data_IF_633893101616
#
_entry.id   IF_633893101616
#
_cell.length_a   1.000
_cell.length_b   1.000
_cell.length_c   1.000
_cell.angle_alpha   90.00
_cell.angle_beta   90.00
_cell.angle_gamma   90.00
#
_symmetry.space_group_name_H-M   'P 1'
#
loop_
_entity.id
_entity.type
_entity.pdbx_description
1 polymer ?
#
# COMPACT_ATOMS: atom_id res chain seq x y z
N UNK A 1 60.20 34.34 -18.84
CA UNK A 1 61.32 34.37 -18.20
C UNK A 1 61.90 33.09 -17.13
N UNK A 2 60.88 32.99 -16.23
CA UNK A 2 61.12 31.55 -15.25
C UNK A 2 61.17 30.47 -15.72
N UNK A 3 59.86 29.56 -16.90
CA UNK A 3 60.71 28.34 -17.03
C UNK A 3 62.14 28.51 -18.08
N UNK A 4 62.39 29.19 -18.51
CA UNK A 4 63.70 28.65 -19.43
C UNK A 4 65.07 28.75 -18.67
N UNK A 5 64.65 29.54 -17.26
CA UNK A 5 66.05 29.07 -16.11
C UNK A 5 65.69 28.25 -15.76
N UNK A 6 64.52 27.02 -15.09
CA UNK A 6 64.46 26.04 -14.66
C UNK A 6 64.74 25.00 -15.55
N UNK A 7 64.13 25.16 -17.20
CA UNK A 7 64.80 23.97 -17.48
C UNK A 7 66.17 24.00 -17.78
N UNK A 8 66.82 25.40 -17.72
CA UNK A 8 68.54 25.02 -17.87
C UNK A 8 69.02 24.63 -16.85
N UNK A 9 68.55 25.23 -15.59
CA UNK A 9 68.81 24.27 -14.82
C UNK A 9 68.71 23.24 -14.34
N UNK A 10 67.80 22.13 -14.61
CA UNK A 10 67.98 20.89 -14.53
C UNK A 10 68.58 19.89 -15.52
N UNK A 11 68.67 20.71 -16.47
CA UNK A 11 69.42 20.17 -17.83
C UNK A 11 71.15 20.28 -17.17
N UNK A 12 71.18 21.57 -16.63
CA UNK A 12 72.77 21.72 -16.45
C UNK A 12 73.45 20.90 -15.19
N UNK A 13 71.84 20.18 -14.29
CA UNK A 13 72.45 18.55 -13.45
C UNK A 13 72.49 17.39 -14.17
N UNK A 14 72.11 17.04 -14.81
CA UNK A 14 72.42 15.84 -15.47
C UNK A 14 73.18 16.31 -16.80
N UNK A 15 73.74 17.11 -16.93
CA UNK A 15 75.12 17.09 -17.93
C UNK A 15 76.09 17.17 -16.82
N UNK A 16 76.27 17.70 -15.44
CA UNK A 16 77.40 17.20 -14.37
C UNK A 16 77.49 16.05 -14.30
N UNK A 17 75.97 15.39 -13.94
CA UNK A 17 75.81 13.74 -14.14
C UNK A 17 77.27 13.15 -14.82
N UNK A 18 76.27 13.60 -16.06
CA UNK A 18 76.98 12.67 -17.34
C UNK A 18 78.67 13.09 -17.75
N UNK A 19 78.90 14.32 -17.61
CA UNK A 19 80.59 14.89 -17.15
C UNK A 19 81.15 14.21 -16.18
N UNK A 20 80.34 13.97 -15.06
CA UNK A 20 81.45 12.91 -14.07
C UNK A 20 81.63 11.53 -14.32
N UNK A 21 80.50 11.17 -15.52
CA UNK A 21 80.91 9.61 -15.79
C UNK A 21 81.65 9.65 -16.20
N UNK A 22 81.83 10.55 -17.40
CA UNK A 22 82.93 10.53 -18.39
C UNK A 22 83.72 10.70 -17.72
N UNK A 23 84.43 11.70 -17.25
CA UNK A 23 85.80 11.96 -16.40
C UNK A 23 85.95 10.30 -15.68
N UNK A 24 85.19 10.11 -15.01
CA UNK A 24 85.38 8.43 -14.34
C UNK A 24 85.79 7.19 -15.35
N UNK A 25 85.24 7.21 -16.60
CA UNK A 25 85.48 6.61 -17.90
C UNK A 25 86.95 6.55 -18.08
N UNK A 26 87.24 8.08 -18.24
CA UNK A 26 88.46 8.59 -18.95
C UNK A 26 89.53 8.61 -18.13
N UNK A 27 89.43 8.73 -16.72
CA UNK A 27 90.32 8.72 -15.87
C UNK A 27 90.71 7.88 -14.68
N UNK A 28 89.61 6.56 -14.80
CA UNK A 28 89.74 5.47 -13.88
C UNK A 28 89.63 3.87 -14.65
N UNK A 29 88.55 4.39 -15.82
CA UNK A 29 88.47 2.47 -16.32
C UNK A 29 89.22 2.23 -17.36
N UNK A 30 90.06 3.69 -18.42
CA UNK A 30 90.70 3.47 -19.63
C UNK A 30 91.75 2.87 -19.17
N UNK A 31 92.20 3.67 -18.17
CA UNK A 31 93.44 3.11 -18.11
C UNK A 31 93.63 1.70 -17.16
N UNK A 32 92.69 1.71 -16.55
CA UNK A 32 92.54 -0.01 -15.92
C UNK A 32 92.67 -0.82 -16.83
N UNK A 33 91.59 -0.70 -17.65
CA UNK A 33 92.13 -1.38 -19.13
C UNK A 33 93.03 -1.82 -19.93
N UNK A 34 93.81 -0.81 -19.84
CA UNK A 34 94.99 -0.55 -21.18
C UNK A 34 95.78 -1.20 -19.88
N UNK A 35 96.03 -1.20 -18.66
CA UNK A 35 97.24 -2.10 -17.35
C UNK A 35 96.76 -3.51 -17.95
N UNK A 36 95.48 -3.73 -17.58
CA UNK A 36 94.85 -5.42 -17.78
C UNK A 36 94.89 -6.16 -19.13
N UNK A 37 94.54 -4.83 -20.77
CA UNK A 37 95.03 -5.72 -21.54
C UNK A 37 95.66 -5.48 -22.68
N UNK A 38 96.81 -4.06 -22.48
CA UNK A 38 97.62 -3.20 -22.71
C UNK A 38 98.06 -3.02 -24.38
N UNK A 39 98.09 -4.13 -25.10
CA UNK A 39 97.53 -3.81 -26.51
C UNK A 39 96.17 -4.93 -27.12
N UNK A 40 95.66 -5.35 -26.69
CA UNK A 40 94.65 -5.72 -27.32
C UNK A 40 93.20 -5.03 -27.36
N UNK A 41 93.19 -4.00 -28.57
CA UNK A 41 92.38 -3.39 -28.63
C UNK A 41 91.15 -3.40 -29.03
N UNK A 42 90.62 -5.04 -29.65
CA UNK A 42 89.67 -5.69 -29.58
C UNK A 42 88.87 -5.49 -28.45
N UNK A 43 89.48 -5.81 -27.43
CA UNK A 43 88.78 -6.37 -26.09
C UNK A 43 88.52 -4.86 -25.87
N UNK A 44 89.07 -4.02 -25.76
CA UNK A 44 88.86 -2.66 -25.03
C UNK A 44 87.89 -1.61 -25.61
N UNK A 45 88.06 -2.19 -27.42
CA UNK A 45 86.88 -1.72 -28.44
C UNK A 45 85.14 -2.49 -28.00
N UNK A 46 85.74 -3.59 -27.46
CA UNK A 46 84.23 -4.49 -27.14
C UNK A 46 83.86 -4.12 -25.47
N UNK A 47 84.51 -3.63 -24.95
CA UNK A 47 84.44 -3.03 -23.33
C UNK A 47 83.61 -1.38 -23.42
N UNK A 48 83.89 -0.48 -24.32
CA UNK A 48 83.55 0.59 -25.06
C UNK A 48 82.70 0.04 -24.96
N UNK A 49 81.93 -0.46 -26.82
CA UNK A 49 81.14 -0.91 -27.06
C UNK A 49 80.14 -1.53 -25.91
N UNK A 50 80.56 -2.10 -25.11
CA UNK A 50 79.49 -2.54 -23.84
C UNK A 50 78.65 -1.46 -22.95
N UNK A 51 79.87 -0.21 -22.69
CA UNK A 51 79.06 1.30 -22.05
C UNK A 51 78.69 1.77 -22.63
N UNK A 52 78.80 2.03 -23.60
CA UNK A 52 78.46 3.19 -24.91
C UNK A 52 76.58 2.50 -25.06
N UNK A 53 76.36 0.99 -25.19
CA UNK A 53 75.22 0.49 -24.62
C UNK A 53 74.44 0.52 -23.69
N UNK A 54 75.16 0.58 -23.07
CA UNK A 54 74.54 0.88 -21.53
C UNK A 54 73.90 2.20 -21.63
N UNK A 55 75.09 3.37 -21.72
CA UNK A 55 74.52 4.54 -21.47
C UNK A 55 73.16 5.24 -22.51
N UNK A 56 73.17 4.36 -24.05
CA UNK A 56 72.17 4.69 -25.05
C UNK A 56 70.84 3.84 -24.43
N UNK A 57 71.13 2.86 -23.75
CA UNK A 57 69.81 1.74 -23.16
C UNK A 57 69.04 2.22 -22.16
N UNK A 58 70.39 3.26 -21.31
CA UNK A 58 69.16 4.20 -20.07
C UNK A 58 68.56 5.15 -20.96
N UNK A 59 69.36 6.31 -21.91
CA UNK A 59 68.09 7.12 -22.19
C UNK A 59 67.31 6.68 -23.07
N UNK A 60 67.34 5.63 -24.00
CA UNK A 60 66.20 4.86 -23.98
C UNK A 60 65.19 4.90 -23.78
N UNK A 61 65.80 4.33 -22.62
CA UNK A 61 64.28 3.30 -21.72
C UNK A 61 63.51 4.61 -20.68
N UNK A 62 64.82 5.59 -20.43
CA UNK A 62 64.06 7.00 -19.89
C UNK A 62 62.84 7.77 -20.62
N UNK A 63 63.22 8.03 -22.39
CA UNK A 63 62.59 8.19 -23.07
C UNK A 63 61.25 7.55 -23.13
N UNK A 64 61.59 6.71 -23.90
CA UNK A 64 60.23 5.38 -23.59
C UNK A 64 59.34 6.07 -22.41
N UNK A 65 59.87 5.43 -21.36
CA UNK A 65 59.10 5.50 -19.70
C UNK A 65 58.28 6.96 -20.26
N UNK A 66 58.93 8.33 -20.53
CA UNK A 66 57.91 9.61 -20.06
C UNK A 66 57.05 9.60 -21.77
N UNK A 67 57.30 8.49 -22.86
CA UNK A 67 56.61 8.67 -24.00
C UNK A 67 55.31 7.63 -23.73
N UNK A 68 55.62 6.75 -23.03
CA UNK A 68 54.36 6.15 -22.23
C UNK A 68 54.01 6.99 -21.19
N UNK A 69 54.47 7.63 -20.42
CA UNK A 69 53.40 8.86 -19.17
C UNK A 69 52.49 9.90 -20.09
N UNK A 70 53.42 10.24 -21.65
CA UNK A 70 52.35 11.06 -21.87
C UNK A 70 51.25 10.51 -22.82
N UNK A 71 51.31 9.11 -23.24
CA UNK A 71 50.16 8.77 -23.50
C UNK A 71 49.04 8.16 -23.08
N UNK A 72 49.95 8.05 -21.50
CA UNK A 72 48.92 8.00 -20.56
C UNK A 72 47.98 8.77 -20.51
N UNK A 73 48.68 10.21 -20.13
CA UNK A 73 47.89 11.62 -19.73
C UNK A 73 47.29 12.01 -21.05
N UNK A 74 47.73 11.57 -22.10
CA UNK A 74 46.37 11.93 -23.74
C UNK A 74 45.48 11.58 -23.36
N UNK A 75 45.56 9.82 -22.64
CA UNK A 75 44.13 8.99 -23.10
C UNK A 75 43.22 9.58 -22.20
N UNK A 76 43.81 9.72 -20.95
CA UNK A 76 42.93 10.55 -19.41
C UNK A 76 42.18 11.73 -19.94
N UNK A 77 43.31 12.68 -21.18
CA UNK A 77 42.87 13.70 -20.97
C UNK A 77 41.20 13.54 -22.40
N UNK A 78 41.46 12.79 -23.11
CA UNK A 78 40.75 12.46 -24.16
C UNK A 78 39.03 11.50 -23.58
N UNK A 79 39.30 11.08 -22.45
CA UNK A 79 38.42 10.47 -21.85
C UNK A 79 37.46 11.40 -21.16
N UNK A 80 38.61 12.17 -20.40
CA UNK A 80 37.41 13.10 -19.80
C UNK A 80 37.15 14.20 -21.09
N UNK A 81 37.17 14.70 -22.01
CA UNK A 81 36.81 15.26 -22.62
C UNK A 81 35.49 14.68 -23.13
N UNK A 82 35.16 13.29 -23.18
CA UNK A 82 34.51 12.48 -23.77
C UNK A 82 33.14 13.05 -22.94
N UNK A 83 33.54 12.44 -21.90
CA UNK A 83 32.88 12.43 -19.99
C UNK A 83 31.87 13.91 -20.29
N UNK A 84 32.82 15.29 -20.58
CA UNK A 84 32.59 16.29 -20.81
C UNK A 84 31.08 16.23 -21.56
N UNK A 85 31.42 16.07 -23.17
CA UNK A 85 30.46 15.89 -23.94
C UNK A 85 29.23 14.94 -24.23
N UNK A 86 29.17 14.15 -22.74
CA UNK A 86 28.09 13.27 -22.34
C UNK A 86 27.19 14.10 -21.45
N UNK A 87 28.26 14.67 -20.62
CA UNK A 87 27.40 15.74 -19.50
C UNK A 87 26.48 16.71 -19.88
N UNK A 88 27.46 17.79 -21.32
CA UNK A 88 26.67 18.89 -21.76
C UNK A 88 25.58 18.10 -22.42
N UNK A 89 25.40 16.92 -22.75
CA UNK A 89 24.53 16.14 -23.57
C UNK A 89 23.32 16.26 -22.82
N UNK A 90 23.63 15.43 -21.74
CA UNK A 90 22.53 14.90 -20.58
C UNK A 90 22.30 16.13 -19.77
N UNK A 91 22.65 17.06 -19.24
CA UNK A 91 22.47 17.91 -18.97
C UNK A 91 21.85 19.40 -19.20
N UNK A 92 22.06 19.38 -20.71
CA UNK A 92 21.78 20.76 -21.53
C UNK A 92 22.46 21.65 -20.92
N UNK A 93 23.93 21.63 -20.90
CA UNK A 93 24.75 22.93 -20.81
C UNK A 93 25.93 22.45 -21.36
N UNK A 94 26.59 23.87 -21.20
CA UNK A 94 27.94 24.08 -21.69
C UNK A 94 29.01 23.97 -20.90
N UNK A 95 30.00 22.88 -20.62
CA UNK A 95 31.03 22.51 -20.03
C UNK A 95 32.03 24.04 -20.26
N UNK A 96 32.01 24.70 -19.34
CA UNK A 96 33.10 26.09 -19.88
C UNK A 96 34.32 25.41 -19.87
N UNK A 97 34.68 24.87 -21.51
CA UNK A 97 36.19 24.16 -21.03
C UNK A 97 36.97 25.78 -20.97
N UNK A 98 37.92 25.90 -20.08
CA UNK A 98 39.01 26.81 -20.23
C UNK A 98 39.70 26.42 -21.42
N UNK A 99 40.08 27.31 -22.52
CA UNK A 99 40.58 26.82 -23.14
C UNK A 99 41.87 27.26 -23.00
N UNK A 100 42.38 26.48 -22.12
CA UNK A 100 43.97 26.54 -21.96
C UNK A 100 44.87 27.09 -23.55
N UNK A 101 45.35 28.31 -23.00
CA UNK A 101 46.25 29.15 -23.86
C UNK A 101 47.19 27.73 -24.44
N UNK A 102 47.34 27.11 -25.89
CA UNK A 102 47.98 26.92 -26.43
C UNK A 102 49.35 26.05 -25.84
N UNK A 103 49.99 26.99 -25.16
CA UNK A 103 50.90 26.57 -24.05
C UNK A 103 51.00 25.84 -22.42
N UNK A 104 49.68 25.43 -22.40
CA UNK A 104 49.38 25.08 -21.43
C UNK A 104 50.04 23.48 -21.33
N UNK A 105 50.58 23.21 -20.38
CA UNK A 105 51.00 21.56 -19.73
C UNK A 105 49.86 20.56 -19.81
N UNK A 106 49.89 19.60 -19.94
CA UNK A 106 49.08 18.80 -20.26
C UNK A 106 48.04 18.28 -19.05
N UNK A 107 49.14 17.99 -17.77
CA UNK A 107 48.73 18.04 -16.38
C UNK A 107 47.69 19.37 -15.73
N UNK A 108 48.00 20.19 -16.57
CA UNK A 108 47.56 21.55 -15.87
C UNK A 108 45.91 21.47 -16.61
N UNK A 109 45.83 21.33 -18.07
CA UNK A 109 44.71 21.01 -18.76
C UNK A 109 43.58 19.83 -17.96
N UNK A 110 44.26 18.85 -17.42
CA UNK A 110 43.65 17.61 -17.12
C UNK A 110 42.98 18.00 -15.62
N UNK A 111 43.46 18.55 -14.73
CA UNK A 111 43.45 19.30 -13.63
C UNK A 111 42.06 20.30 -13.50
N UNK A 112 42.45 21.28 -14.48
CA UNK A 112 41.34 22.47 -14.87
C UNK A 112 40.14 21.33 -15.11
N UNK A 113 39.89 20.43 -16.36
CA UNK A 113 38.99 19.92 -16.97
C UNK A 113 38.46 19.19 -15.48
N UNK A 114 39.11 18.40 -15.17
CA UNK A 114 38.86 17.96 -13.78
C UNK A 114 37.88 18.65 -12.60
N UNK A 115 38.30 19.50 -12.54
CA UNK A 115 37.74 20.64 -11.72
C UNK A 115 36.70 21.26 -11.85
N UNK A 116 36.25 21.55 -13.59
CA UNK A 116 34.94 22.31 -14.39
C UNK A 116 34.31 20.72 -14.26
N UNK A 117 34.35 19.65 -14.63
CA UNK A 117 33.44 18.58 -14.60
C UNK A 117 33.01 18.25 -12.88
N UNK A 118 33.89 18.55 -12.45
CA UNK A 118 33.21 18.18 -10.77
C UNK A 118 31.90 18.81 -10.36
N UNK A 119 31.67 19.58 -10.71
CA UNK A 119 30.07 20.56 -10.24
C UNK A 119 29.02 20.27 -10.89
N UNK A 120 28.98 19.62 -12.58
CA UNK A 120 28.23 19.07 -13.60
C UNK A 120 28.05 17.81 -12.99
N UNK A 121 28.93 16.99 -12.41
CA UNK A 121 28.82 15.42 -11.48
C UNK A 121 28.09 15.39 -11.08
N UNK A 122 28.15 16.53 -9.95
CA UNK A 122 27.35 16.43 -8.85
C UNK A 122 25.74 16.75 -9.02
N UNK A 123 25.67 17.66 -9.67
CA UNK A 123 24.59 18.19 -10.39
C UNK A 123 23.75 17.06 -10.99
N UNK A 124 24.07 16.39 -12.23
CA UNK A 124 24.06 14.65 -12.63
C UNK A 124 23.94 14.07 -11.41
N UNK A 125 24.25 13.80 -10.70
CA UNK A 125 24.24 12.72 -8.96
C UNK A 125 22.81 12.97 -8.38
N UNK A 126 22.95 14.37 -8.11
CA UNK A 126 21.68 14.97 -7.45
C UNK A 126 20.47 14.71 -7.67
N UNK A 127 20.43 15.38 -9.17
CA UNK A 127 18.97 14.89 -10.29
C UNK A 127 18.55 13.74 -10.06
N UNK A 128 19.71 12.55 -10.48
CA UNK A 128 19.52 10.99 -10.60
C UNK A 128 19.01 10.79 -9.28
N UNK A 129 19.45 11.27 -8.36
CA UNK A 129 18.97 10.91 -6.97
C UNK A 129 17.69 11.11 -6.40
N UNK A 130 17.24 12.42 -6.96
CA UNK A 130 15.96 12.95 -6.92
C UNK A 130 14.58 12.30 -7.79
N UNK A 131 15.65 12.06 -8.66
CA UNK A 131 14.14 10.81 -9.31
C UNK A 131 14.34 9.94 -9.33
N UNK A 132 15.07 9.25 -8.48
CA UNK A 132 14.94 7.75 -7.63
C UNK A 132 13.73 7.74 -6.35
N UNK A 133 14.51 9.12 -5.63
CA UNK A 133 13.25 9.65 -4.58
C UNK A 133 11.70 9.83 -4.69
N UNK A 134 11.78 10.31 -6.07
CA UNK A 134 10.46 10.63 -6.49
C UNK A 134 9.25 9.54 -7.00
N UNK A 135 10.41 8.49 -7.51
CA UNK A 135 9.97 7.35 -8.25
C UNK A 135 9.60 6.44 -7.54
N UNK A 136 10.47 5.81 -5.89
CA UNK A 136 10.23 5.01 -4.49
C UNK A 136 8.91 5.77 -4.22
N UNK A 137 8.84 6.85 -4.17
CA UNK A 137 7.46 7.85 -3.50
C UNK A 137 6.25 7.43 -4.05
N UNK A 138 6.04 7.57 -5.67
CA UNK A 138 5.40 7.14 -6.93
C UNK A 138 4.88 5.80 -6.34
N UNK A 139 6.12 4.81 -6.31
CA UNK A 139 5.42 3.52 -6.79
C UNK A 139 4.82 3.14 -5.10
N UNK A 140 5.31 3.61 -3.56
CA UNK A 140 4.95 3.36 -2.68
C UNK A 140 2.49 3.69 -2.69
N UNK A 141 2.98 5.30 -3.08
CA UNK A 141 1.44 5.90 -3.61
C UNK A 141 0.58 4.99 -4.24
N UNK A 142 1.20 4.75 -5.16
CA UNK A 142 0.43 4.17 -6.59
C UNK A 142 -0.16 2.55 -6.22
N UNK A 143 0.75 1.89 -5.31
CA UNK A 143 0.43 0.66 -4.64
C UNK A 143 -0.44 0.67 -3.58
N UNK A 144 -0.77 1.44 -2.63
CA UNK A 144 -1.87 2.00 -1.70
C UNK A 144 -2.82 2.58 -2.81
N UNK A 145 -3.01 3.18 -3.79
CA UNK A 145 -4.31 3.71 -4.61
C UNK A 145 -4.61 2.30 -5.65
N UNK A 146 -3.63 1.62 -5.43
CA UNK A 146 -4.02 0.70 -6.69
C UNK A 146 -4.05 1.16 -8.18
N UNK A 147 -3.14 1.68 -8.24
CA UNK A 147 -3.12 2.32 -9.85
C UNK A 147 -1.71 1.88 -10.41
N UNK A 148 -1.60 1.85 -11.48
CA UNK A 148 0.09 1.56 -12.46
C UNK A 148 0.77 2.79 -12.10
N UNK A 149 1.91 2.95 -11.85
CA UNK A 149 3.28 3.78 -12.12
C UNK A 149 3.73 4.39 -13.27
N UNK A 150 3.89 5.69 -13.11
CA UNK A 150 4.13 6.28 -14.87
C UNK A 150 6.01 6.57 -15.04
N UNK A 151 6.53 6.86 -13.76
CA UNK A 151 7.77 7.29 -14.13
C UNK A 151 8.63 6.44 -13.76
N UNK A 152 8.02 5.01 -12.96
CA UNK A 152 9.15 4.05 -12.58
C UNK A 152 10.52 3.54 -13.61
N UNK A 153 9.77 3.89 -15.26
CA UNK A 153 11.28 3.43 -15.80
C UNK A 153 12.27 4.32 -16.81
N UNK A 154 12.31 5.31 -16.11
CA UNK A 154 12.92 6.80 -16.37
C UNK A 154 14.04 6.49 -15.91
N UNK A 155 15.39 6.55 -16.56
CA UNK A 155 16.50 6.01 -15.90
C UNK A 155 17.13 7.47 -16.74
N UNK A 156 17.11 8.35 -17.62
CA UNK A 156 17.73 9.29 -18.05
C UNK A 156 18.22 10.68 -16.86
N UNK A 157 18.80 11.38 -16.97
CA UNK A 157 19.21 12.60 -16.44
C UNK A 157 17.80 13.51 -16.66
N UNK A 158 17.17 13.43 -15.11
CA UNK A 158 15.60 14.72 -15.68
C UNK A 158 16.36 16.02 -15.91
N UNK A 159 14.85 17.00 -16.68
CA UNK A 159 15.49 18.68 -16.71
C UNK A 159 14.87 18.77 -15.68
N UNK A 160 15.02 20.16 -14.75
CA UNK A 160 14.42 20.58 -13.65
C UNK A 160 13.02 20.87 -14.12
N UNK A 161 12.45 20.93 -15.04
CA UNK A 161 11.13 20.79 -15.65
C UNK A 161 10.41 19.94 -15.83
N UNK A 162 11.13 18.70 -15.37
CA UNK A 162 10.43 17.46 -15.99
C UNK A 162 10.64 16.67 -14.42
N UNK A 163 11.62 17.48 -13.49
CA UNK A 163 11.22 16.96 -11.91
C UNK A 163 10.54 17.99 -11.37
N UNK A 164 10.04 18.97 -11.57
CA UNK A 164 8.81 19.81 -10.89
C UNK A 164 8.07 19.08 -11.62
N UNK A 165 7.57 18.37 -12.71
CA UNK A 165 6.57 18.10 -13.15
C UNK A 165 6.01 16.67 -11.91
N UNK A 166 6.98 15.85 -12.10
CA UNK A 166 7.38 14.46 -11.44
C UNK A 166 6.72 14.76 -9.88
N UNK A 167 7.27 16.00 -9.20
CA UNK A 167 6.80 16.36 -7.92
C UNK A 167 5.79 16.43 -7.77
N UNK A 168 5.22 17.47 -9.22
CA UNK A 168 3.54 18.18 -8.77
C UNK A 168 2.74 16.75 -8.52
N UNK A 169 2.73 16.13 -9.78
CA UNK A 169 2.38 14.87 -9.95
C UNK A 169 2.29 13.70 -8.45
N UNK A 170 3.32 13.75 -7.65
CA UNK A 170 3.76 13.05 -6.61
C UNK A 170 2.61 13.69 -5.59
N UNK A 171 2.82 14.67 -5.41
CA UNK A 171 2.26 15.89 -4.81
C UNK A 171 0.18 15.45 -4.68
N UNK A 172 -0.09 15.42 -6.41
CA UNK A 172 -1.51 15.11 -6.05
C UNK A 172 -1.94 13.61 -5.90
N UNK A 173 -0.87 12.99 -6.08
CA UNK A 173 -1.20 11.46 -5.99
C UNK A 173 -1.20 11.37 -3.92
N UNK A 174 -0.73 12.47 -3.41
CA UNK A 174 -0.31 12.40 -2.30
C UNK A 174 -1.84 12.76 -1.63
N UNK A 175 -2.26 13.90 -1.97
CA UNK A 175 -3.43 14.39 -1.55
C UNK A 175 -4.66 13.55 -1.90
N UNK A 176 -4.83 13.25 -3.16
CA UNK A 176 -5.38 11.41 -3.54
C UNK A 176 -5.70 10.80 -2.70
N UNK A 177 -4.44 10.52 -1.83
CA UNK A 177 -4.29 9.08 -1.31
C UNK A 177 -4.96 9.93 0.02
N UNK A 178 -4.69 11.05 0.56
CA UNK A 178 -5.40 11.55 1.82
C UNK A 178 -6.81 11.74 2.10
N UNK A 179 -7.31 12.04 0.81
CA UNK A 179 -8.59 11.78 0.34
C UNK A 179 -9.69 10.74 0.48
N UNK A 180 -9.05 9.53 0.14
CA UNK A 180 -9.21 8.49 -0.30
C UNK A 180 -9.27 7.60 1.00
N UNK A 181 -8.15 7.79 1.64
CA UNK A 181 -8.24 7.32 3.64
C UNK A 181 -9.05 8.13 4.24
N UNK A 182 -9.27 9.14 4.42
CA UNK A 182 -10.29 9.88 5.20
C UNK A 182 -11.99 9.23 4.81
N UNK A 183 -12.38 8.88 2.94
CA UNK A 183 -13.21 8.40 2.69
C UNK A 183 -13.74 7.02 3.32
N UNK A 184 -12.74 6.31 3.18
CA UNK A 184 -12.24 4.65 3.42
C UNK A 184 -12.65 4.87 5.38
N UNK A 185 -11.85 5.43 6.16
CA UNK A 185 -12.32 5.48 7.26
C UNK A 185 -14.05 6.07 7.89
N UNK A 186 -14.22 7.06 6.98
CA UNK A 186 -15.47 7.19 7.57
C UNK A 186 -16.23 5.75 7.17
N UNK A 187 -16.51 5.31 5.84
CA UNK A 187 -17.32 3.98 5.46
C UNK A 187 -17.18 3.25 6.19
N UNK A 188 -16.05 2.41 6.62
CA UNK A 188 -15.13 1.51 7.52
C UNK A 188 -15.79 1.67 8.88
N UNK A 189 -15.61 2.95 9.56
CA UNK A 189 -16.16 3.40 11.03
C UNK A 189 -18.20 2.79 11.10
N UNK A 190 -18.70 3.66 9.56
CA UNK A 190 -20.26 3.55 9.83
C UNK A 190 -20.73 2.09 9.52
N UNK A 191 -20.32 1.10 8.45
CA UNK A 191 -20.32 -0.37 8.12
C UNK A 191 -20.08 -0.87 9.51
N UNK A 192 -18.92 -0.87 10.26
CA UNK A 192 -18.90 -1.71 11.77
C UNK A 192 -20.01 -1.17 12.73
N UNK A 193 -20.03 0.20 12.67
CA UNK A 193 -21.28 0.55 13.54
C UNK A 193 -22.61 0.22 13.51
N UNK A 194 -22.76 -0.01 11.68
CA UNK A 194 -23.83 -1.11 11.57
C UNK A 194 -24.27 -2.27 12.20
N UNK A 195 -22.94 -3.13 11.53
CA UNK A 195 -22.77 -4.73 12.23
C UNK A 195 -23.01 -4.56 13.61
N UNK A 196 -22.25 -4.02 14.41
CA UNK A 196 -22.22 -3.90 15.76
C UNK A 196 -23.69 -3.24 16.65
N UNK A 197 -24.27 -2.57 16.31
CA UNK A 197 -25.67 -1.91 16.54
C UNK A 197 -26.75 -2.58 15.94
N UNK A 198 -26.35 -3.23 14.67
CA UNK A 198 -27.89 -4.62 14.43
C UNK A 198 -27.54 -6.00 15.08
N UNK A 199 -26.48 -6.15 15.45
CA UNK A 199 -25.98 -7.38 15.93
C UNK A 199 -25.76 -8.31 14.63
N UNK A 200 -25.42 -7.57 13.83
CA UNK A 200 -24.96 -8.59 12.45
C UNK A 200 -23.57 -8.97 12.17
N UNK A 201 -23.86 -10.09 11.37
CA UNK A 201 -22.35 -10.35 10.99
C UNK A 201 -21.64 -10.33 9.67
N UNK A 202 -20.68 -10.69 8.90
CA UNK A 202 -20.04 -10.35 7.65
C UNK A 202 -21.38 -11.76 7.34
N UNK A 203 -21.26 -11.77 5.94
CA UNK A 203 -22.32 -12.94 4.90
C UNK A 203 -21.16 -13.32 3.83
N UNK A 204 -20.07 -14.14 4.65
CA UNK A 204 -19.63 -14.72 3.81
C UNK A 204 -18.18 -15.83 4.35
N UNK A 205 -17.75 -16.98 3.58
CA UNK A 205 -16.56 -17.67 3.96
C UNK A 205 -15.20 -16.47 4.26
N UNK A 206 -14.17 -17.08 4.48
CA UNK A 206 -13.09 -16.83 4.86
C UNK A 206 -12.22 -16.05 3.47
N UNK A 207 -12.21 -15.00 3.29
CA UNK A 207 -11.50 -14.39 1.99
C UNK A 207 -12.77 -13.51 1.15
N UNK A 208 -13.65 -13.53 1.59
CA UNK A 208 -15.01 -12.90 1.08
C UNK A 208 -14.74 -10.98 1.34
N UNK A 209 -15.68 -10.03 0.38
CA UNK A 209 -14.84 -9.01 0.60
C UNK A 209 -15.33 -8.40 2.15
N UNK A 210 -16.57 -8.80 2.42
CA UNK A 210 -17.38 -8.38 3.58
C UNK A 210 -16.21 -8.46 4.76
N UNK A 211 -15.79 -9.75 4.42
CA UNK A 211 -14.80 -10.49 5.63
C UNK A 211 -13.26 -9.79 5.60
N UNK A 212 -13.13 -9.03 4.72
CA UNK A 212 -11.65 -8.06 4.67
C UNK A 212 -11.92 -6.32 5.26
N UNK A 213 -13.45 -6.43 4.86
CA UNK A 213 -13.35 -5.01 5.65
C UNK A 213 -13.69 -5.47 6.78
N UNK A 214 -14.05 -6.52 7.66
CA UNK A 214 -14.36 -6.44 8.89
C UNK A 214 -13.02 -6.91 9.65
N UNK A 215 -11.81 -7.62 9.21
CA UNK A 215 -10.93 -7.12 9.44
C UNK A 215 -9.37 -6.46 9.47
N UNK A 216 -10.36 -5.30 8.71
CA UNK A 216 -9.77 -4.04 8.19
C UNK A 216 -8.47 -4.09 6.92
N UNK A 217 -8.63 -5.04 6.49
CA UNK A 217 -7.34 -5.70 5.56
C UNK A 217 -7.46 -4.81 4.12
N UNK A 218 -8.30 -3.82 4.10
CA UNK A 218 -8.21 -3.11 2.89
C UNK A 218 -7.76 -1.91 3.27
N UNK A 219 -7.28 -1.51 4.36
CA UNK A 219 -6.26 0.09 5.00
C UNK A 219 -5.56 0.57 3.96
N UNK A 220 -4.61 -0.24 3.19
CA UNK A 220 -3.83 0.03 2.61
C UNK A 220 -4.23 -0.33 1.13
N UNK A 221 -5.19 -0.99 0.58
CA UNK A 221 -6.06 -1.23 -0.69
C UNK A 221 -7.21 -0.01 -1.15
N UNK A 222 -6.46 1.09 -1.22
CA UNK A 222 -7.21 2.19 -1.44
C UNK A 222 -7.91 2.08 -2.71
N UNK A 223 -8.01 1.66 -3.99
CA UNK A 223 -8.42 1.47 -5.50
C UNK A 223 -10.22 1.98 -4.81
N UNK A 224 -10.19 2.14 -6.53
CA UNK A 224 -11.68 3.19 -6.63
C UNK A 224 -12.73 2.32 -6.79
N UNK A 225 -12.45 0.70 -7.23
CA UNK A 225 -13.30 -0.70 -6.85
C UNK A 225 -13.29 -0.91 -5.64
N UNK A 226 -12.47 -0.91 -4.65
CA UNK A 226 -13.15 -0.93 -3.48
C UNK A 226 -13.10 -0.43 -2.42
N UNK A 227 -13.01 0.83 -2.71
CA UNK A 227 -14.28 2.21 -2.03
C UNK A 227 -15.60 2.24 -2.64
N UNK A 228 -15.84 1.91 -3.59
CA UNK A 228 -17.14 1.75 -4.39
C UNK A 228 -18.13 0.30 -3.68
N UNK A 229 -17.05 -0.64 -3.57
CA UNK A 229 -17.70 -2.16 -2.88
C UNK A 229 -17.87 -1.74 -1.85
N UNK A 230 -16.88 -0.84 -1.07
CA UNK A 230 -17.33 -0.42 0.49
C UNK A 230 -18.72 0.08 0.60
N UNK A 231 -18.39 1.42 -0.30
CA UNK A 231 -19.88 2.32 -0.62
C UNK A 231 -21.47 1.37 -0.81
N UNK A 232 -21.30 0.47 -1.37
CA UNK A 232 -22.09 -0.65 -1.71
C UNK A 232 -22.78 -1.45 -0.59
N UNK A 233 -21.58 -2.03 0.29
CA UNK A 233 -22.14 -2.44 1.32
C UNK A 233 -22.69 -2.05 2.40
N UNK A 234 -21.85 -0.98 2.45
CA UNK A 234 -22.73 0.47 3.28
C UNK A 234 -24.59 0.46 3.30
N UNK A 235 -24.60 0.50 1.59
CA UNK A 235 -26.07 0.77 1.26
C UNK A 235 -26.90 -0.42 1.26
N UNK A 236 -26.16 -1.65 1.24
CA UNK A 236 -26.92 -3.09 1.02
C UNK A 236 -27.30 -2.80 2.48
N UNK A 237 -26.10 -2.38 3.84
CA UNK A 237 -26.17 -3.06 5.07
C UNK A 237 -27.91 -1.67 5.70
N UNK A 238 -28.08 -0.34 5.56
CA UNK A 238 -28.55 0.39 5.43
C UNK A 238 -30.17 -0.24 4.96
N UNK A 239 -30.47 -1.02 3.68
CA UNK A 239 -31.65 -1.51 3.01
C UNK A 239 -31.86 -2.77 4.59
N UNK A 240 -30.73 -3.51 4.64
CA UNK A 240 -30.91 -4.58 5.95
C UNK A 240 -31.52 -3.87 6.77
N UNK A 241 -30.86 -2.84 7.34
CA UNK A 241 -31.33 -2.29 9.18
C UNK A 241 -33.04 -1.56 8.66
N UNK A 242 -33.34 -0.98 7.25
CA UNK A 242 -34.82 -0.81 7.17
C UNK A 242 -35.53 -1.63 7.05
N UNK A 243 -35.17 -3.13 6.59
CA UNK A 243 -36.17 -4.35 6.62
C UNK A 243 -36.15 -4.62 7.94
N UNK A 244 -35.05 -4.57 8.74
CA UNK A 244 -35.60 -5.11 10.44
C UNK A 244 -36.33 -4.04 11.16
N UNK A 245 -36.22 -2.55 10.60
CA UNK A 245 -36.97 -1.56 11.15
C UNK A 245 -38.49 -2.18 10.67
N UNK A 246 -38.62 -2.08 9.60
CA UNK A 246 -40.48 -2.50 9.18
C UNK A 246 -40.88 -3.54 9.72
N UNK A 247 -39.44 -5.20 9.84
CA UNK A 247 -40.41 -5.66 10.30
C UNK A 247 -40.60 -5.63 11.95
N UNK A 248 -39.63 -5.02 12.62
CA UNK A 248 -40.04 -4.71 13.99
C UNK A 248 -41.39 -3.97 13.97
N UNK A 249 -41.30 -3.12 13.83
CA UNK A 249 -42.92 -1.85 13.55
C UNK A 249 -43.63 -3.00 13.17
N UNK A 250 -44.19 -3.94 12.42
CA UNK A 250 -45.26 -4.53 11.98
C UNK A 250 -45.28 -5.81 13.47
N UNK A 251 -44.31 -5.99 13.96
CA UNK A 251 -44.03 -7.29 15.34
C UNK A 251 -44.56 -6.47 16.32
N UNK A 252 -44.77 -5.05 16.23
CA UNK A 252 -44.95 -4.40 17.69
C UNK A 252 -46.30 -4.04 17.31
N UNK A 253 -47.05 -3.77 16.36
CA UNK A 253 -48.59 -3.74 16.14
C UNK A 253 -49.37 -5.05 16.36
N UNK A 254 -48.45 -6.10 15.93
CA UNK A 254 -49.09 -6.96 16.31
C UNK A 254 -49.59 -7.79 17.07
N UNK A 255 -47.97 -7.39 18.47
CA UNK A 255 -48.24 -7.94 19.61
C UNK A 255 -48.62 -6.92 20.61
N UNK A 256 -49.01 -5.61 20.17
CA UNK A 256 -49.94 -4.62 20.68
C UNK A 256 -51.34 -4.70 20.74
N UNK A 257 -51.71 -5.69 19.30
CA UNK A 257 -53.39 -6.11 19.31
C UNK A 257 -53.46 -7.24 19.82
N UNK A 258 -52.71 -8.19 20.20
CA UNK A 258 -53.15 -9.65 21.03
C UNK A 258 -52.54 -8.92 22.48
N UNK A 259 -52.43 -8.28 23.28
CA UNK A 259 -52.08 -7.50 24.47
C UNK A 259 -53.65 -6.72 24.64
N UNK A 260 -53.85 -6.07 23.54
CA UNK A 260 -55.27 -5.66 23.86
C UNK A 260 -56.76 -6.67 23.87
N UNK A 261 -56.26 -7.47 23.40
CA UNK A 261 -57.42 -8.94 23.26
C UNK A 261 -57.16 -9.54 24.59
N UNK A 262 -56.01 -9.81 25.01
CA UNK A 262 -55.82 -10.66 26.52
C UNK A 262 -55.70 -9.80 27.46
N UNK A 263 -55.90 -8.44 27.26
CA UNK A 263 -56.23 -7.47 28.62
C UNK A 263 -55.26 -7.32 29.48
N UNK A 264 -53.96 -7.67 29.07
CA UNK A 264 -52.11 -7.71 29.28
C UNK A 264 -52.03 -6.23 30.23
N UNK A 265 -51.80 -6.48 31.25
CA UNK A 265 -51.42 -5.08 32.09
C UNK A 265 -50.64 -4.06 31.72
N UNK A 266 -50.96 -2.90 31.93
CA UNK A 266 -50.31 -1.98 30.78
C UNK A 266 -48.57 -1.63 31.54
N UNK A 267 -48.45 -2.14 33.31
CA UNK A 267 -47.06 -2.09 33.56
C UNK A 267 -45.86 -3.41 32.62
N UNK A 268 -46.53 -4.31 32.76
CA UNK A 268 -46.43 -5.56 31.54
C UNK A 268 -45.65 -5.22 30.37
N UNK A 269 -46.25 -4.66 29.73
CA UNK A 269 -46.48 -3.61 28.15
C UNK A 269 -45.25 -2.79 28.34
N UNK A 270 -45.13 -2.47 29.37
CA UNK A 270 -43.87 -1.20 29.07
C UNK A 270 -42.65 -1.50 29.66
N UNK A 271 -42.74 -2.76 30.91
CA UNK A 271 -41.34 -3.60 30.89
C UNK A 271 -40.55 -4.25 29.98
N UNK A 272 -41.66 -4.73 29.06
CA UNK A 272 -41.06 -5.40 27.60
C UNK A 272 -40.99 -4.45 26.74
N UNK A 273 -41.09 -3.49 26.09
CA UNK A 273 -40.78 -2.35 26.11
C UNK A 273 -39.57 -1.72 26.09
N UNK A 274 -39.77 -1.57 27.41
CA UNK A 274 -38.80 -0.68 27.46
C UNK A 274 -37.00 -1.82 27.48
N UNK A 275 -37.18 -2.47 27.97
CA UNK A 275 -36.13 -3.91 27.81
C UNK A 275 -35.47 -4.17 26.69
N UNK A 276 -37.11 -3.72 25.00
CA UNK A 276 -36.50 -4.01 24.10
C UNK A 276 -36.39 -2.95 23.35
N UNK A 277 -35.86 -1.90 23.36
CA UNK A 277 -36.10 -0.83 22.70
C UNK A 277 -35.24 -0.15 21.35
N UNK A 278 -34.14 -1.04 21.32
CA UNK A 278 -33.04 -1.40 19.99
C UNK A 278 -33.45 -1.50 19.09
N UNK A 279 -33.18 -1.22 17.89
CA UNK A 279 -33.17 -2.17 16.68
C UNK A 279 -32.08 -3.27 16.97
N UNK A 280 -32.25 -4.24 17.08
CA UNK A 280 -31.47 -5.34 16.54
C UNK A 280 -31.88 -6.44 16.35
N UNK A 281 -31.12 -7.52 16.30
CA UNK A 281 -31.03 -9.05 16.13
C UNK A 281 -32.39 -10.22 17.09
N UNK A 282 -31.27 -9.40 18.33
CA UNK A 282 -32.18 -9.66 19.59
C UNK A 282 -33.71 -9.46 20.12
N UNK A 283 -34.25 -8.24 19.73
CA UNK A 283 -35.17 -7.16 20.06
C UNK A 283 -36.14 -8.21 18.93
N UNK A 284 -35.83 -8.46 18.01
CA UNK A 284 -36.84 -8.87 16.64
C UNK A 284 -36.95 -10.19 17.33
N UNK A 285 -36.63 -11.12 17.58
CA UNK A 285 -36.17 -12.78 18.37
C UNK A 285 -37.45 -12.63 19.33
N UNK A 286 -36.95 -11.68 20.54
CA UNK A 286 -38.04 -11.47 21.94
C UNK A 286 -39.19 -11.04 21.14
N UNK A 287 -39.72 -9.86 20.37
CA UNK A 287 -40.83 -9.72 19.84
C UNK A 287 -41.65 -10.86 19.57
N UNK A 288 -40.92 -11.50 18.27
CA UNK A 288 -41.22 -13.02 18.08
C UNK A 288 -41.80 -13.95 19.18
N UNK A 289 -41.14 -14.14 20.09
CA UNK A 289 -40.72 -15.09 21.02
C UNK A 289 -42.42 -14.54 21.89
N UNK A 290 -42.27 -13.49 22.28
CA UNK A 290 -43.51 -12.67 23.07
C UNK A 290 -45.25 -12.75 22.17
N UNK A 291 -44.83 -12.63 21.13
CA UNK A 291 -46.24 -12.92 20.10
C UNK A 291 -46.67 -14.51 20.22
N UNK A 292 -45.40 -15.37 20.37
CA UNK A 292 -45.85 -16.58 20.40
C UNK A 292 -46.27 -17.31 21.51
N UNK A 293 -45.61 -16.31 22.37
CA UNK A 293 -46.48 -16.66 23.90
C UNK A 293 -47.64 -16.22 24.34
N UNK A 294 -48.22 -14.84 23.68
CA UNK A 294 -49.82 -14.36 23.48
C UNK A 294 -50.45 -15.43 23.05
N UNK A 295 -50.15 -15.73 21.77
CA UNK A 295 -50.72 -16.46 21.19
C UNK A 295 -51.33 -18.03 21.77
N UNK A 296 -50.09 -18.26 22.18
CA UNK A 296 -50.51 -19.78 23.22
C UNK A 296 -51.43 -19.24 24.30
N UNK A 297 -51.86 -18.26 25.05
CA UNK A 297 -52.51 -17.78 26.19
C UNK A 297 -53.34 -17.74 25.41
N UNK A 298 -53.82 -17.08 24.69
CA UNK A 298 -55.46 -16.90 23.83
C UNK A 298 -56.13 -18.15 23.33
N UNK A 299 -55.31 -19.22 22.90
CA UNK A 299 -55.34 -20.79 22.98
C UNK A 299 -55.97 -21.21 24.02
N UNK A 300 -55.14 -20.90 25.35
CA UNK A 300 -55.45 -21.49 26.37
C UNK A 300 -56.62 -20.86 27.12
N UNK A 301 -56.37 -19.83 27.19
CA UNK A 301 -58.11 -19.17 27.71
C UNK A 301 -59.04 -19.37 26.60
N UNK A 302 -59.18 -19.36 25.26
CA UNK A 302 -60.25 -19.81 24.37
C UNK A 302 -60.97 -21.27 24.99
N UNK A 303 -59.68 -21.95 24.78
CA UNK A 303 -59.98 -23.74 25.58
C UNK A 303 -61.11 -23.47 26.93
N UNK A 304 -60.54 -22.68 27.79
CA UNK A 304 -60.85 -22.80 29.46
C UNK A 304 -62.39 -22.34 28.94
N UNK A 305 -62.97 -21.11 28.47
CA UNK A 305 -64.41 -20.42 28.34
C UNK A 305 -65.09 -21.48 27.43
N UNK A 306 -64.75 -22.17 26.27
CA UNK A 306 -65.25 -23.31 25.58
C UNK A 306 -65.71 -24.24 26.73
N UNK A 307 -64.49 -24.77 27.47
CA UNK A 307 -64.33 -25.65 28.79
C UNK A 307 -65.79 -25.41 29.75
N UNK A 308 -66.21 -24.21 30.15
CA UNK A 308 -66.76 -23.43 30.86
C UNK A 308 -68.25 -23.66 30.55
N UNK A 309 -68.62 -23.45 28.97
CA UNK A 309 -69.68 -23.05 28.26
C UNK A 309 -70.29 -24.67 27.80
N UNK A 310 -68.86 -25.85 27.95
CA UNK A 310 -69.57 -26.71 27.62
C UNK A 310 -70.51 -27.33 29.04
N UNK A 311 -69.66 -27.08 30.16
CA UNK A 311 -70.61 -27.20 31.54
C UNK A 311 -71.72 -26.87 31.55
N UNK A 312 -71.80 -25.44 31.31
CA UNK A 312 -72.98 -24.81 30.98
C UNK A 312 -74.25 -25.55 30.66
N UNK A 313 -73.43 -25.68 29.08
CA UNK A 313 -74.58 -26.65 28.20
C UNK A 313 -74.98 -27.96 28.32
N UNK A 314 -74.22 -28.61 29.40
CA UNK A 314 -74.70 -29.76 29.94
C UNK A 314 -75.94 -29.52 30.96
N UNK A 315 -75.84 -28.29 31.89
CA UNK A 315 -76.46 -27.99 32.69
C UNK A 315 -78.03 -28.05 31.86
N UNK A 316 -77.87 -27.04 31.23
CA UNK A 316 -79.29 -26.66 30.19
C UNK A 316 -79.94 -27.98 29.62
N UNK A 317 -78.77 -28.63 29.04
CA UNK A 317 -78.93 -30.41 28.55
C UNK A 317 -80.17 -31.07 30.06
N UNK A 318 -79.51 -31.07 31.31
CA UNK A 318 -80.04 -31.61 31.78
C UNK A 318 -81.70 -31.12 32.52
N UNK A 319 -81.31 -30.01 32.56
CA UNK A 319 -82.75 -29.25 32.83
C UNK A 319 -83.78 -29.30 31.85
N UNK A 320 -83.64 -29.35 30.59
CA UNK A 320 -84.41 -29.59 29.40
C UNK A 320 -84.80 -31.17 28.87
N UNK A 321 -84.38 -31.94 30.29
CA UNK A 321 -84.42 -33.24 29.47
C UNK A 321 -84.40 -33.94 27.93
N UNK A 322 -83.48 -32.99 27.77
CA UNK A 322 -82.41 -33.80 26.73
C UNK A 322 -81.80 -34.79 26.30
N UNK A 323 -82.29 -35.53 25.60
CA UNK A 323 -82.28 -37.09 25.03
C UNK A 323 -80.43 -37.49 24.23
N UNK A 324 -79.80 -38.55 24.68
CA UNK A 324 -78.70 -38.48 24.00
C UNK A 324 -78.40 -38.42 22.61
N UNK A 325 -79.15 -38.61 21.72
CA UNK A 325 -79.41 -38.50 20.62
C UNK A 325 -79.55 -36.72 19.83
N UNK A 326 -80.04 -36.18 20.93
CA UNK A 326 -80.37 -34.69 20.30
C UNK A 326 -79.15 -34.12 20.58
N UNK A 327 -77.86 -34.34 21.74
CA UNK A 327 -76.84 -33.64 22.46
C UNK A 327 -76.54 -33.56 21.53
N UNK A 328 -76.03 -34.89 20.31
CA UNK A 328 -74.91 -35.64 19.51
C UNK A 328 -75.19 -34.85 18.31
N UNK A 329 -76.44 -34.01 17.96
CA UNK A 329 -76.87 -32.83 16.93
C UNK A 329 -75.74 -31.85 16.79
N UNK A 330 -75.65 -31.70 17.99
CA UNK A 330 -74.53 -30.38 18.47
C UNK A 330 -72.92 -31.08 18.28
N UNK A 331 -72.18 -31.71 17.54
CA UNK A 331 -70.64 -32.09 17.20
C UNK A 331 -69.56 -31.30 17.61
N UNK A 332 -69.85 -30.14 17.93
CA UNK A 332 -69.13 -29.33 18.22
C UNK A 332 -68.48 -29.39 19.79
N UNK A 333 -69.52 -29.69 20.46
CA UNK A 333 -69.11 -30.16 21.77
C UNK A 333 -68.44 -31.15 22.07
N UNK A 334 -67.85 -32.02 21.25
CA UNK A 334 -67.29 -33.37 20.99
C UNK A 334 -65.69 -33.13 20.79
N UNK A 335 -65.73 -31.94 20.47
CA UNK A 335 -63.91 -31.56 19.81
C UNK A 335 -63.22 -31.49 20.80
N UNK A 336 -62.41 -32.11 21.32
CA UNK A 336 -61.34 -31.95 22.11
C UNK A 336 -59.77 -31.51 21.53
N UNK A 337 -59.28 -31.24 20.22
CA UNK A 337 -58.18 -30.70 19.41
C UNK A 337 -58.90 -29.81 18.61
N UNK A 338 -58.72 -28.42 18.15
CA UNK A 338 -58.55 -27.80 17.28
C UNK A 338 -59.11 -26.62 17.78
N UNK A 339 -59.62 -26.47 18.98
CA UNK A 339 -60.61 -25.75 19.50
C UNK A 339 -60.19 -23.85 19.42
N UNK A 340 -60.83 -23.26 18.06
CA UNK A 340 -60.25 -22.17 17.15
C UNK A 340 -61.69 -20.88 18.31
N UNK A 341 -61.16 -19.67 17.73
CA UNK A 341 -62.33 -19.00 17.94
C UNK A 341 -63.92 -19.28 17.35
N UNK A 342 -63.80 -20.07 16.44
CA UNK A 342 -65.41 -20.29 15.80
C UNK A 342 -65.53 -21.35 16.12
N UNK A 343 -65.21 -22.39 17.03
CA UNK A 343 -65.70 -23.18 17.78
C UNK A 343 -66.16 -22.22 18.98
N UNK A 344 -65.70 -21.57 19.57
CA UNK A 344 -66.52 -20.50 20.92
C UNK A 344 -67.36 -19.73 20.32
N UNK A 345 -67.52 -19.06 18.70
CA UNK A 345 -68.31 -18.52 18.62
C UNK A 345 -69.91 -19.72 18.59
N UNK A 346 -69.30 -20.94 18.26
CA UNK A 346 -70.42 -22.28 18.03
C UNK A 346 -71.18 -22.20 19.26
N UNK A 347 -70.43 -22.20 20.25
CA UNK A 347 -70.75 -22.99 21.51
C UNK A 347 -71.63 -22.24 22.60
N UNK A 348 -71.06 -20.49 22.04
CA UNK A 348 -71.74 -18.94 22.72
C UNK A 348 -73.29 -19.29 21.85
N UNK A 349 -73.12 -19.51 20.62
CA UNK A 349 -74.56 -19.27 20.39
C UNK A 349 -75.93 -20.43 20.46
N UNK A 350 -75.18 -22.13 20.59
CA UNK A 350 -76.16 -22.66 21.50
C UNK A 350 -76.04 -23.09 22.98
N UNK A 351 -75.64 -22.38 23.58
CA UNK A 351 -75.89 -21.56 25.06
C UNK A 351 -77.16 -20.77 25.20
N UNK A 352 -77.13 -19.82 23.72
CA UNK A 352 -78.28 -18.93 23.68
C UNK A 352 -79.42 -19.24 23.33
N UNK A 353 -78.95 -20.10 22.14
CA UNK A 353 -80.37 -20.91 21.55
C UNK A 353 -80.81 -21.56 22.86
N UNK A 354 -80.20 -22.52 23.92
CA UNK A 354 -80.68 -23.22 25.24
C UNK A 354 -81.18 -22.04 26.23
N UNK A 355 -81.12 -20.95 26.20
CA UNK A 355 -81.41 -20.33 27.55
C UNK A 355 -82.57 -19.40 26.92
N UNK A 356 -82.82 -19.56 25.39
CA UNK A 356 -84.30 -18.76 24.82
C UNK A 356 -85.42 -20.10 24.98
N UNK A 357 -85.20 -21.38 25.24
CA UNK A 357 -85.88 -22.64 25.45
C UNK A 357 -86.57 -22.41 26.67
#
# INVERSE_FOLDING_TARGET
>A
MSDMSLSMSHGSRIATAFKKAQDNIENKLFPLWHELYETNGKIIDERCETVNDAVNQLVDDMIREEQENKAEYTSKYESLLREANTLETELSIVVARTIGRDSEPLCGKIRNLEQDLEQHRRVREERLSQLRQLQDKEKELCSKLEQPTQYTDMCTVPSESALKEIRDYVQSLTKELAVRQKKYQILYTEVNQMWTSLQLKPKGPEGDFEMKVYRNELANKLGTDNLELLAGLKMSLEGTRDKMAAELDSLKYALSTLWNRLDTKAKERETFLMKHNKLNTTTIEQFKKEIEVCQALKLENIQKIVGDIRSEIEDWWNKAHIGPNEREKFGDFYLQENITEEVLESHEREVERMKQY
#
